data_IF_075877105264
#
_entry.id   IF_075877105264
#
_cell.length_a   1.000
_cell.length_b   1.000
_cell.length_c   1.000
_cell.angle_alpha   90.00
_cell.angle_beta   90.00
_cell.angle_gamma   90.00
#
_symmetry.space_group_name_H-M   'P 1'
#
loop_
_entity.id
_entity.type
_entity.pdbx_description
1 polymer ?
#
# COMPACT_ATOMS: atom_id res chain seq x y z
N UNK A 1 17.00 -2.12 -21.46
CA UNK A 1 16.82 -1.43 -19.72
C UNK A 1 16.68 -2.96 -18.98
N UNK A 2 17.27 -3.49 -17.86
CA UNK A 2 17.16 -4.30 -17.13
C UNK A 2 15.50 -4.82 -16.85
N UNK A 3 14.37 -4.95 -17.34
CA UNK A 3 13.45 -5.32 -16.74
C UNK A 3 13.14 -5.80 -15.32
N UNK A 4 14.21 -6.70 -15.12
CA UNK A 4 14.39 -7.35 -13.43
C UNK A 4 14.40 -6.10 -12.70
N UNK A 5 15.15 -5.14 -13.10
CA UNK A 5 16.19 -4.13 -11.94
C UNK A 5 14.86 -3.14 -11.86
N UNK A 6 13.77 -3.27 -13.39
CA UNK A 6 12.84 -1.63 -13.06
C UNK A 6 11.66 -2.51 -12.53
N UNK A 7 11.29 -3.96 -12.65
CA UNK A 7 10.46 -4.44 -11.74
C UNK A 7 10.92 -4.54 -10.07
N UNK A 8 11.59 -4.87 -9.66
CA UNK A 8 12.21 -4.01 -8.37
C UNK A 8 11.68 -2.93 -7.76
N UNK A 9 12.48 -2.28 -8.79
CA UNK A 9 12.19 -0.29 -8.17
C UNK A 9 10.58 -0.33 -8.38
N UNK A 10 9.41 -0.90 -8.94
CA UNK A 10 8.15 -0.65 -9.00
C UNK A 10 7.75 -1.34 -7.59
N UNK A 11 8.44 -2.54 -7.26
CA UNK A 11 8.41 -2.94 -5.93
C UNK A 11 8.95 -2.06 -4.19
N UNK A 12 9.84 -2.06 -4.83
CA UNK A 12 10.71 -0.54 -3.58
C UNK A 12 10.17 0.32 -2.91
N UNK A 13 9.48 0.72 -3.99
CA UNK A 13 9.59 2.52 -4.57
C UNK A 13 8.46 2.74 -3.86
N UNK A 14 7.16 1.96 -4.07
CA UNK A 14 6.37 2.30 -3.52
C UNK A 14 6.04 1.60 -2.08
N UNK A 15 6.61 0.61 -1.88
CA UNK A 15 6.74 0.90 0.13
C UNK A 15 7.60 1.90 0.74
N UNK A 16 8.61 2.49 -0.06
CA UNK A 16 9.19 3.58 0.84
C UNK A 16 8.12 4.56 0.77
N UNK A 17 7.55 5.02 -0.08
CA UNK A 17 6.72 6.06 -0.42
C UNK A 17 5.63 6.32 0.89
N UNK A 18 5.12 4.78 1.02
CA UNK A 18 3.77 4.73 1.85
C UNK A 18 4.42 5.12 3.06
N UNK A 19 5.85 4.64 3.93
CA UNK A 19 6.39 4.59 5.24
C UNK A 19 6.59 6.04 5.03
N UNK A 20 7.33 6.92 4.55
CA UNK A 20 7.73 8.13 3.96
C UNK A 20 6.20 9.28 4.11
N UNK A 21 5.46 8.83 3.45
CA UNK A 21 3.57 9.09 3.61
C UNK A 21 2.89 9.63 5.34
N UNK A 22 3.05 8.28 6.01
CA UNK A 22 3.10 7.75 7.39
C UNK A 22 3.57 8.48 8.19
N UNK A 23 5.22 8.89 7.61
CA UNK A 23 6.14 9.25 8.72
C UNK A 23 5.60 10.86 8.34
N UNK A 24 5.66 11.73 7.59
CA UNK A 24 5.13 12.80 7.22
C UNK A 24 3.45 13.36 7.89
N UNK A 25 2.93 12.35 8.09
CA UNK A 25 1.57 12.35 8.90
C UNK A 25 1.47 12.99 10.18
N UNK A 26 2.87 11.94 10.43
CA UNK A 26 3.19 12.60 11.94
C UNK A 26 3.76 13.71 12.62
N UNK A 27 4.39 14.58 11.08
CA UNK A 27 4.94 15.88 11.61
C UNK A 27 3.95 16.79 11.44
N UNK A 28 2.75 16.45 10.35
CA UNK A 28 1.72 17.27 10.12
C UNK A 28 0.94 18.20 11.19
N UNK A 29 0.82 19.52 11.08
CA UNK A 29 -0.33 20.09 12.01
C UNK A 29 -1.93 20.01 11.52
N UNK A 30 -2.08 19.00 12.18
CA UNK A 30 -3.95 18.71 11.55
C UNK A 30 -4.53 19.61 12.59
N UNK A 31 -5.90 20.04 11.85
CA UNK A 31 -6.59 21.33 12.31
C UNK A 31 -6.81 20.07 13.86
N UNK A 32 -6.78 21.02 15.44
CA UNK A 32 -7.70 20.51 16.49
C UNK A 32 -8.72 19.33 16.37
N UNK A 33 -9.83 19.97 15.69
CA UNK A 33 -10.93 18.84 15.42
C UNK A 33 -10.24 17.29 14.83
N UNK A 34 -9.50 17.39 14.04
CA UNK A 34 -8.88 16.02 13.38
C UNK A 34 -7.90 15.51 14.51
N UNK A 35 -6.91 15.82 15.52
CA UNK A 35 -6.44 15.22 16.35
C UNK A 35 -6.99 15.40 17.66
N UNK A 36 -7.96 15.48 17.98
CA UNK A 36 -9.66 15.26 18.89
C UNK A 36 -10.02 14.11 18.31
N UNK A 37 -10.79 14.35 17.51
CA UNK A 37 -11.12 12.75 16.72
C UNK A 37 -9.79 11.57 16.85
N UNK A 38 -8.61 12.06 16.29
CA UNK A 38 -7.58 10.77 16.67
C UNK A 38 -7.14 9.94 18.07
N UNK A 39 -7.29 11.42 19.11
CA UNK A 39 -7.11 11.21 20.34
C UNK A 39 -8.01 9.99 21.08
N UNK A 40 -9.42 10.47 20.57
CA UNK A 40 -10.97 9.65 21.00
C UNK A 40 -10.79 8.43 20.23
N UNK A 41 -10.33 7.88 18.56
CA UNK A 41 -10.42 6.80 18.87
C UNK A 41 -8.92 6.04 19.33
N UNK A 42 -7.86 6.69 19.66
CA UNK A 42 -6.84 5.82 20.56
C UNK A 42 -7.52 5.76 21.90
N UNK A 43 -8.35 6.20 22.18
CA UNK A 43 -8.89 6.15 24.21
C UNK A 43 -10.40 4.67 24.01
N UNK A 44 -10.74 5.28 22.58
CA UNK A 44 -12.13 4.19 22.45
C UNK A 44 -11.77 2.81 21.79
N UNK A 45 -10.47 2.49 21.00
CA UNK A 45 -9.11 1.65 20.24
C UNK A 45 -9.89 1.64 18.60
N UNK A 46 -9.22 1.48 18.11
CA UNK A 46 -9.31 1.64 16.48
C UNK A 46 -10.22 0.28 16.32
N UNK A 47 -11.28 0.46 15.41
CA UNK A 47 -12.58 -0.70 15.19
C UNK A 47 -11.51 -1.61 14.62
N UNK A 48 -12.10 -3.03 14.69
CA UNK A 48 -11.43 -4.47 14.01
C UNK A 48 -11.75 -4.11 12.30
N UNK A 49 -12.15 -3.53 11.76
CA UNK A 49 -11.88 -2.93 10.68
C UNK A 49 -10.83 -2.48 10.03
N UNK A 50 -10.71 -1.77 10.58
CA UNK A 50 -9.37 -1.03 10.43
C UNK A 50 -8.06 -1.61 10.99
N UNK A 51 -7.92 -2.32 12.15
CA UNK A 51 -7.09 -3.60 12.15
C UNK A 51 -6.78 -4.48 11.27
N UNK A 52 -8.24 -4.99 10.56
CA UNK A 52 -7.95 -5.96 9.85
C UNK A 52 -7.45 -5.59 8.30
N UNK A 53 -8.05 -4.70 8.14
CA UNK A 53 -7.01 -3.51 6.71
C UNK A 53 -5.46 -3.43 6.88
N UNK A 54 -5.16 -3.17 8.65
CA UNK A 54 -3.46 -3.22 8.27
C UNK A 54 -3.07 -4.89 8.30
N UNK A 55 -3.69 -5.31 8.75
CA UNK A 55 -3.45 -7.29 8.31
C UNK A 55 -3.54 -6.82 7.01
N UNK A 56 -3.86 -6.99 6.35
CA UNK A 56 -4.18 -7.21 4.39
C UNK A 56 -3.14 -5.74 4.12
N UNK A 57 -2.72 -5.03 4.63
CA UNK A 57 -1.48 -4.06 4.18
C UNK A 57 -0.46 -4.59 3.98
N UNK A 58 0.21 -5.81 5.21
CA UNK A 58 1.15 -6.08 6.05
C UNK A 58 1.10 -7.43 4.80
N UNK A 59 0.64 -7.78 4.60
CA UNK A 59 0.17 -9.22 3.81
C UNK A 59 0.71 -8.65 2.60
N UNK A 60 0.19 -7.51 1.91
CA UNK A 60 0.65 -7.25 0.67
C UNK A 60 2.02 -6.72 0.45
N UNK A 61 2.43 -6.48 0.90
CA UNK A 61 4.10 -6.14 1.17
C UNK A 61 4.90 -7.22 1.44
N UNK A 62 4.27 -8.23 2.20
CA UNK A 62 4.75 -9.39 2.39
C UNK A 62 4.84 -10.04 0.79
N UNK A 63 3.91 -10.25 0.59
CA UNK A 63 3.47 -10.46 -1.14
C UNK A 63 4.38 -9.82 -2.57
N UNK A 64 4.30 -8.74 -1.73
CA UNK A 64 5.40 -7.83 -2.74
C UNK A 64 6.87 -8.30 -2.74
N UNK A 65 7.72 -8.73 -1.39
CA UNK A 65 8.82 -8.84 -0.92
C UNK A 65 8.61 -10.53 -1.50
N UNK A 66 7.84 -11.01 -1.84
CA UNK A 66 8.00 -12.59 -2.47
C UNK A 66 7.72 -12.55 -3.77
N UNK A 67 7.69 -11.80 -4.67
CA UNK A 67 7.09 -11.08 -5.99
C UNK A 67 8.93 -10.75 -6.29
N UNK A 68 9.06 -9.64 -5.47
CA UNK A 68 10.77 -9.34 -5.45
C UNK A 68 11.76 -10.82 -6.03
N UNK A 69 11.38 -11.36 -5.36
CA UNK A 69 12.21 -13.05 -5.72
C UNK A 69 11.40 -13.88 -7.12
N UNK A 70 10.38 -13.70 -7.31
CA UNK A 70 9.70 -14.19 -8.09
C UNK A 70 9.50 -15.57 -7.61
N UNK A 71 8.57 -15.23 -6.53
CA UNK A 71 8.25 -16.49 -6.25
C UNK A 71 6.78 -17.45 -6.69
N UNK A 72 6.55 -18.59 -6.82
CA UNK A 72 5.72 -18.94 -7.66
C UNK A 72 4.22 -18.81 -7.18
N UNK A 73 3.11 -17.83 -7.53
CA UNK A 73 1.81 -17.61 -7.10
C UNK A 73 1.49 -16.44 -6.49
N UNK A 74 3.22 -15.57 -6.07
CA UNK A 74 3.31 -14.71 -5.57
C UNK A 74 1.82 -13.27 -6.29
N UNK A 75 2.13 -13.23 -7.17
CA UNK A 75 1.34 -12.34 -8.14
C UNK A 75 0.18 -12.23 -7.92
N UNK A 76 -0.55 -13.47 -7.93
CA UNK A 76 -1.83 -14.02 -7.80
C UNK A 76 -2.79 -13.51 -6.41
N UNK A 77 -1.86 -14.10 -5.39
CA UNK A 77 -2.37 -14.05 -4.16
C UNK A 77 -1.91 -12.54 -3.86
N UNK A 78 -1.24 -11.48 -4.28
CA UNK A 78 -0.91 -10.11 -4.07
C UNK A 78 -2.34 -8.96 -4.55
N UNK A 79 -2.75 -9.76 -5.66
CA UNK A 79 -3.78 -9.32 -6.58
C UNK A 79 -5.09 -9.66 -5.71
N UNK A 80 -5.14 -10.69 -4.52
CA UNK A 80 -6.32 -10.98 -3.96
C UNK A 80 -6.31 -10.40 -2.56
N UNK A 81 -5.11 -10.26 -2.19
CA UNK A 81 -4.93 -9.42 -1.04
C UNK A 81 -5.00 -7.85 -0.94
N UNK A 82 -4.62 -7.24 -2.13
CA UNK A 82 -4.57 -5.75 -2.45
C UNK A 82 -6.19 -4.94 -2.39
N UNK A 83 -6.80 -6.38 -3.00
CA UNK A 83 -8.34 -6.28 -3.52
C UNK A 83 -9.25 -6.25 -2.38
N UNK A 84 -9.06 -7.07 -1.71
CA UNK A 84 -9.57 -7.04 -0.67
C UNK A 84 -9.28 -5.51 0.39
N UNK A 85 -8.01 -5.12 0.60
CA UNK A 85 -7.47 -3.98 1.17
C UNK A 85 -8.10 -2.78 0.67
N UNK A 86 -8.17 -2.77 -0.86
CA UNK A 86 -8.98 -1.57 -1.52
C UNK A 86 -10.43 -1.34 -0.95
N UNK A 87 -11.40 -2.89 -0.91
CA UNK A 87 -12.81 -2.98 -0.71
C UNK A 87 -12.73 -2.27 0.84
N UNK A 88 -11.66 -2.76 2.05
CA UNK A 88 -12.13 -2.55 3.30
C UNK A 88 -11.22 -0.80 3.53
N UNK A 89 -10.75 -0.03 2.47
CA UNK A 89 -10.38 1.22 2.39
C UNK A 89 -11.87 1.75 1.67
N UNK A 90 -12.61 1.58 1.13
CA UNK A 90 -13.35 2.27 0.63
C UNK A 90 -14.50 2.50 1.41
N UNK A 91 -14.53 1.42 2.57
CA UNK A 91 -15.71 1.43 3.23
C UNK A 91 -15.50 2.32 4.96
N UNK A 92 -14.05 2.82 4.46
CA UNK A 92 -13.78 3.49 5.77
C UNK A 92 -13.57 4.88 5.43
N UNK A 93 -13.80 5.94 6.18
CA UNK A 93 -13.50 7.71 6.04
C UNK A 93 -12.57 7.81 6.49
N UNK A 94 -12.03 7.24 7.31
CA UNK A 94 -11.30 7.84 9.26
C UNK A 94 -9.70 7.57 7.87
N UNK A 95 -9.67 6.82 6.86
CA UNK A 95 -8.27 6.53 6.73
C UNK A 95 -8.06 7.68 5.48
N UNK A 96 -9.50 8.34 5.37
CA UNK A 96 -8.66 9.39 4.16
C UNK A 96 -8.38 10.86 4.45
N UNK A 97 -8.21 10.92 5.87
CA UNK A 97 -7.23 12.00 6.53
C UNK A 97 -6.28 12.09 6.67
N UNK A 98 -5.35 12.64 5.39
CA UNK A 98 -3.61 12.48 5.40
C UNK A 98 -3.90 13.63 5.37
N UNK A 99 -2.47 14.22 5.35
CA UNK A 99 -1.39 15.69 4.73
C UNK A 99 -1.98 15.77 3.19
N UNK A 100 -1.74 16.72 2.71
CA UNK A 100 -1.85 16.42 1.42
C UNK A 100 -0.88 16.24 0.72
N UNK A 101 0.29 16.17 0.95
CA UNK A 101 1.85 15.62 0.76
C UNK A 101 1.24 13.97 0.65
N UNK A 102 1.19 13.57 1.93
CA UNK A 102 0.59 11.78 1.70
C UNK A 102 -0.30 11.30 0.79
N UNK A 103 -1.54 12.34 0.45
CA UNK A 103 -2.12 11.79 -0.64
C UNK A 103 -1.41 11.68 -1.95
N UNK A 104 -0.82 12.69 -2.09
CA UNK A 104 0.04 12.72 -3.99
C UNK A 104 0.81 11.55 -3.81
N UNK A 105 1.73 10.80 -2.39
CA UNK A 105 2.67 9.91 -2.21
C UNK A 105 1.90 8.78 -2.49
N UNK A 106 0.32 8.11 -2.02
CA UNK A 106 -0.41 7.41 -1.70
C UNK A 106 -1.23 7.01 -2.96
N UNK A 107 -1.36 7.46 -4.17
CA UNK A 107 -1.57 8.31 -4.90
C UNK A 107 -0.40 7.69 -5.90
N UNK A 108 0.78 8.07 -5.74
CA UNK A 108 1.83 7.39 -6.70
C UNK A 108 2.04 6.28 -6.98
N UNK A 109 2.58 5.80 -5.12
CA UNK A 109 2.27 4.62 -4.81
C UNK A 109 1.55 3.23 -5.43
N UNK A 110 0.67 4.00 -5.64
CA UNK A 110 -0.70 3.19 -5.93
C UNK A 110 -0.79 3.34 -7.62
N UNK A 111 -0.15 4.15 -8.43
CA UNK A 111 -0.57 3.91 -10.04
C UNK A 111 0.84 3.29 -10.57
N UNK A 112 1.98 3.10 -9.23
CA UNK A 112 2.92 2.16 -9.27
C UNK A 112 2.95 0.77 -9.29
N UNK A 113 1.86 0.76 -8.35
CA UNK A 113 1.17 -0.94 -8.09
C UNK A 113 0.38 -1.68 -9.41
N UNK A 114 -0.23 -0.46 -9.48
CA UNK A 114 -0.62 -0.63 -11.31
C UNK A 114 0.53 -1.50 -12.20
N UNK A 115 1.36 -0.27 -12.88
CA UNK A 115 2.42 -0.81 -13.30
C UNK A 115 2.93 -1.64 -13.21
N UNK A 116 3.06 -2.60 -12.04
CA UNK A 116 3.88 -3.46 -11.54
C UNK A 116 3.36 -4.66 -11.77
N UNK A 117 1.88 -4.60 -11.92
CA UNK A 117 0.93 -5.81 -11.93
C UNK A 117 1.29 -6.13 -13.40
N UNK A 118 1.14 -4.41 -14.23
CA UNK A 118 0.88 -4.71 -15.65
C UNK A 118 2.01 -5.57 -16.39
N UNK A 119 3.34 -5.24 -15.48
CA UNK A 119 4.31 -5.39 -16.21
C UNK A 119 4.37 -7.59 -15.75
N UNK A 120 3.99 -7.74 -14.40
CA UNK A 120 3.84 -9.08 -14.36
C UNK A 120 2.74 -10.11 -14.89
N UNK A 121 2.49 -9.65 -15.21
CA UNK A 121 1.52 -10.04 -16.66
C UNK A 121 1.74 -9.98 -17.93
N UNK A 122 1.93 -8.88 -18.79
CA UNK A 122 1.82 -8.45 -19.53
C UNK A 122 3.28 -8.18 -20.58
N UNK A 123 4.03 -8.50 -19.76
CA UNK A 123 5.84 -8.61 -19.79
C UNK A 123 6.45 -9.46 -19.89
N UNK A 124 6.90 -10.37 -21.02
CA UNK A 124 7.06 -12.00 -21.28
C UNK A 124 8.75 -11.92 -20.29
N UNK A 125 9.48 -11.00 -20.37
CA UNK A 125 10.43 -11.09 -19.77
C UNK A 125 10.45 -11.22 -18.07
N UNK A 126 8.86 -11.08 -17.54
CA UNK A 126 8.94 -10.75 -16.29
C UNK A 126 8.03 -11.69 -15.99
N UNK A 127 6.95 -12.42 -16.84
CA UNK A 127 5.89 -13.13 -16.77
C UNK A 127 6.11 -14.35 -16.14
N UNK A 128 7.28 -14.33 -17.47
CA UNK A 128 7.79 -15.63 -16.91
C UNK A 128 8.54 -16.77 -16.45
N UNK A 129 8.89 -15.75 -14.57
CA UNK A 129 10.17 -15.70 -14.40
C UNK A 129 9.61 -16.56 -13.11
N UNK A 130 7.80 -16.32 -12.57
CA UNK A 130 6.85 -16.66 -11.65
C UNK A 130 6.29 -18.04 -11.73
#
# INVERSE_FOLDING_TARGET
MNYKTYFRFLIFTPIAMIFIAVALDFTYDFPESVNGYYGQLASDGFSNAYNLQLVFALLAFIMDILMCFFVRYSRELWILIIAVFYVFASIMPELTIMSPLSIVMVQIASLMAGLKISLAYLSPPIRDLF
#
